data_IF_899540818470
#
_entry.id   IF_899540818470
#
_cell.length_a   1.000
_cell.length_b   1.000
_cell.length_c   1.000
_cell.angle_alpha   90.00
_cell.angle_beta   90.00
_cell.angle_gamma   90.00
#
_symmetry.space_group_name_H-M   'P 1'
#
loop_
_entity.id
_entity.type
_entity.pdbx_description
1 polymer ?
#
# COMPACT_ATOMS: atom_id res chain seq x y z
N UNK A 1 -38.83 17.18 -9.83
CA UNK A 1 -38.42 17.25 -8.91
C UNK A 1 -39.60 17.23 -7.84
N UNK A 2 -40.06 15.73 -7.70
CA UNK A 2 -40.87 14.88 -6.55
C UNK A 2 -40.76 13.45 -6.73
N UNK A 3 -39.55 12.75 -6.24
CA UNK A 3 -39.56 11.63 -6.25
C UNK A 3 -38.58 11.21 -4.83
N UNK A 4 -37.13 12.25 -5.35
CA UNK A 4 -36.19 12.19 -3.94
C UNK A 4 -36.39 12.50 -2.02
N UNK A 5 -37.57 13.07 -2.01
CA UNK A 5 -38.48 13.40 -0.79
C UNK A 5 -38.65 12.43 0.31
N UNK A 6 -38.89 10.65 -0.31
CA UNK A 6 -39.71 9.97 0.23
C UNK A 6 -38.51 8.80 0.94
N UNK A 7 -37.24 8.62 0.37
CA UNK A 7 -36.21 7.95 0.72
C UNK A 7 -35.20 8.81 2.03
N UNK A 8 -35.22 10.13 2.30
CA UNK A 8 -34.52 11.02 3.18
C UNK A 8 -35.40 10.96 4.84
N UNK A 9 -36.67 10.54 4.26
CA UNK A 9 -37.51 9.99 5.69
C UNK A 9 -37.28 9.38 6.80
N UNK A 10 -36.42 8.26 5.81
CA UNK A 10 -36.71 7.04 6.81
C UNK A 10 -34.75 6.96 7.41
N UNK A 11 -34.43 7.68 7.30
CA UNK A 11 -32.79 7.79 7.61
C UNK A 11 -32.52 8.85 8.96
N UNK A 12 -33.53 9.56 9.12
CA UNK A 12 -33.48 10.27 10.39
C UNK A 12 -33.88 9.95 11.40
N UNK A 13 -34.87 8.95 12.14
CA UNK A 13 -34.66 8.33 12.94
C UNK A 13 -33.63 7.39 13.73
N UNK A 14 -33.03 7.22 13.20
CA UNK A 14 -31.83 5.87 13.93
C UNK A 14 -30.41 7.14 14.36
N UNK A 15 -30.07 8.28 13.78
CA UNK A 15 -28.50 8.30 13.88
C UNK A 15 -28.21 9.61 14.35
N UNK A 16 -29.14 10.55 14.80
CA UNK A 16 -29.30 11.83 15.14
C UNK A 16 -27.89 12.91 14.62
N UNK A 17 -27.76 13.02 13.87
CA UNK A 17 -27.57 14.03 12.87
C UNK A 17 -27.90 15.17 12.32
N UNK A 18 -27.64 16.42 12.49
CA UNK A 18 -27.93 17.83 11.86
C UNK A 18 -26.96 17.67 10.57
N UNK A 19 -27.62 18.42 9.42
CA UNK A 19 -26.32 18.53 8.49
C UNK A 19 -27.07 19.62 8.47
N UNK A 20 -26.49 20.98 7.99
CA UNK A 20 -26.78 22.65 7.69
C UNK A 20 -25.81 22.59 6.49
N UNK A 21 -26.16 23.28 5.29
CA UNK A 21 -25.54 23.81 3.93
C UNK A 21 -25.01 25.07 4.69
N UNK A 22 -23.73 25.18 4.33
CA UNK A 22 -23.18 26.59 4.16
C UNK A 22 -22.24 26.69 2.98
N UNK A 23 -22.65 27.33 1.79
CA UNK A 23 -22.51 29.00 1.81
C UNK A 23 -21.29 29.46 1.07
N UNK A 24 -20.87 29.30 0.12
CA UNK A 24 -19.84 29.49 -0.62
C UNK A 24 -20.35 30.92 -1.16
N UNK A 25 -20.48 32.57 -0.88
CA UNK A 25 -20.11 33.07 -1.30
C UNK A 25 -18.68 33.87 -2.22
N UNK A 26 -19.25 33.77 -3.80
CA UNK A 26 -18.19 33.93 -4.70
C UNK A 26 -18.00 35.87 -4.53
N UNK A 27 -17.20 36.34 -4.14
CA UNK A 27 -16.74 37.80 -4.23
C UNK A 27 -16.64 38.04 -5.94
N UNK A 28 -17.76 38.87 -6.16
CA UNK A 28 -17.00 39.26 -7.43
C UNK A 28 -17.27 40.62 -7.43
N UNK A 29 -15.66 41.07 -7.88
CA UNK A 29 -15.05 42.26 -8.00
C UNK A 29 -16.14 43.38 -9.14
N UNK A 30 -17.42 44.37 -9.08
CA UNK A 30 -17.56 44.60 -9.68
C UNK A 30 -16.74 46.47 -9.80
N UNK A 31 -16.00 45.70 -10.66
CA UNK A 31 -15.62 47.63 -11.00
C UNK A 31 -16.22 48.78 -11.68
N UNK A 32 -16.78 49.28 -10.57
CA UNK A 32 -18.22 50.11 -10.57
C UNK A 32 -17.03 51.49 -11.42
N UNK A 33 -17.28 51.79 -12.53
CA UNK A 33 -16.61 53.22 -13.23
C UNK A 33 -17.65 54.56 -12.81
N UNK A 34 -16.88 55.21 -11.34
CA UNK A 34 -17.82 56.59 -11.26
C UNK A 34 -17.42 57.44 -11.88
N UNK A 35 -18.39 57.88 -13.00
CA UNK A 35 -18.33 59.75 -13.62
C UNK A 35 -19.18 60.35 -12.33
N UNK A 36 -17.97 61.53 -12.04
CA UNK A 36 -18.78 62.39 -10.86
C UNK A 36 -18.21 63.80 -12.00
N UNK A 37 -19.69 64.77 -12.55
CA UNK A 37 -19.95 65.69 -12.62
C UNK A 37 -19.33 66.71 -12.04
N UNK A 38 -18.91 67.92 -12.22
CA UNK A 38 -18.29 68.93 -12.11
C UNK A 38 -18.01 69.92 -13.00
N UNK A 39 -18.76 71.23 -13.13
CA UNK A 39 -18.79 72.02 -14.20
C UNK A 39 -17.80 73.16 -14.60
N UNK A 40 -16.32 73.01 -14.88
CA UNK A 40 -15.43 73.60 -15.23
C UNK A 40 -13.94 73.33 -15.44
N UNK A 41 -14.04 72.10 -16.62
CA UNK A 41 -12.42 72.17 -16.97
C UNK A 41 -12.59 71.22 -17.94
N UNK A 42 -11.35 71.55 -19.04
CA UNK A 42 -10.97 70.45 -20.42
C UNK A 42 -11.43 69.40 -19.98
N UNK A 43 -11.88 68.46 -20.35
CA UNK A 43 -12.20 66.83 -19.62
C UNK A 43 -10.66 66.15 -21.07
N UNK A 44 -9.44 66.29 -19.88
CA UNK A 44 -8.85 64.92 -20.73
C UNK A 44 -8.73 63.82 -20.23
N UNK A 45 -9.74 62.95 -20.80
CA UNK A 45 -9.81 61.45 -21.26
C UNK A 45 -8.53 60.50 -20.46
N UNK A 46 -7.84 60.58 -19.36
CA UNK A 46 -6.88 59.85 -19.20
C UNK A 46 -7.05 58.26 -18.65
N UNK A 47 -7.00 58.04 -19.80
CA UNK A 47 -6.96 55.70 -19.74
C UNK A 47 -6.05 55.68 -18.30
N UNK A 48 -6.54 54.73 -17.27
CA UNK A 48 -5.89 53.87 -16.48
C UNK A 48 -5.25 53.52 -17.09
N UNK A 49 -3.70 53.67 -16.87
CA UNK A 49 -2.63 53.11 -17.01
C UNK A 49 -2.74 51.13 -17.12
N UNK A 50 -2.59 50.53 -17.92
CA UNK A 50 -2.52 48.67 -17.12
C UNK A 50 -1.95 48.51 -16.20
N UNK A 51 -2.09 48.73 -15.17
CA UNK A 51 -1.63 48.09 -13.79
C UNK A 51 -1.02 46.49 -14.54
N UNK A 52 0.41 46.33 -14.79
CA UNK A 52 0.59 44.84 -15.50
C UNK A 52 0.93 44.34 -13.72
N UNK A 53 0.09 43.73 -12.93
CA UNK A 53 0.56 42.97 -12.44
C UNK A 53 1.33 41.65 -12.67
N UNK A 54 2.16 41.68 -12.15
CA UNK A 54 3.05 40.39 -12.32
C UNK A 54 3.18 39.45 -11.69
N UNK A 55 1.55 38.37 -12.16
CA UNK A 55 1.97 37.41 -11.13
C UNK A 55 2.61 36.68 -11.60
N UNK A 56 3.82 36.27 -10.47
CA UNK A 56 5.03 35.55 -10.45
C UNK A 56 4.54 34.35 -10.41
N UNK A 57 4.01 33.81 -11.77
CA UNK A 57 3.70 32.48 -11.92
C UNK A 57 4.80 31.51 -11.80
N UNK A 58 5.22 31.35 -10.29
CA UNK A 58 6.23 29.90 -9.80
C UNK A 58 6.29 28.46 -10.80
N UNK A 59 6.73 29.07 -11.55
CA UNK A 59 7.09 27.51 -12.36
C UNK A 59 7.65 26.69 -11.30
N UNK A 60 6.93 25.73 -10.45
CA UNK A 60 7.37 25.05 -10.07
C UNK A 60 8.09 23.96 -10.51
N UNK A 61 9.59 23.70 -10.69
CA UNK A 61 9.98 22.76 -11.29
C UNK A 61 9.32 21.70 -10.53
N UNK A 62 9.03 20.68 -10.88
CA UNK A 62 8.20 19.65 -10.71
C UNK A 62 9.95 18.77 -10.58
N UNK A 63 10.37 18.67 -9.03
CA UNK A 63 11.72 17.99 -9.08
C UNK A 63 11.79 16.55 -9.71
N UNK A 64 12.06 16.00 -10.75
CA UNK A 64 11.89 14.61 -10.70
C UNK A 64 12.57 13.91 -9.92
N UNK A 65 12.52 13.02 -9.18
CA UNK A 65 13.53 13.12 -8.00
C UNK A 65 12.83 13.23 -6.74
N UNK A 66 11.96 13.43 -6.30
CA UNK A 66 11.80 14.05 -4.87
C UNK A 66 11.97 12.93 -3.87
N UNK A 67 12.81 13.66 -2.84
CA UNK A 67 12.86 12.70 -1.63
C UNK A 67 11.91 12.05 -0.88
N UNK A 68 12.16 11.21 0.23
CA UNK A 68 11.26 10.70 1.24
C UNK A 68 10.44 11.45 1.80
N UNK A 69 9.83 11.83 2.11
CA UNK A 69 8.96 12.95 2.58
C UNK A 69 8.58 14.41 2.31
N UNK A 70 9.18 14.15 0.76
CA UNK A 70 8.79 15.38 0.14
C UNK A 70 7.84 15.30 -0.83
N UNK A 71 7.15 16.66 -0.72
CA UNK A 71 5.99 16.99 -1.54
C UNK A 71 5.78 16.68 -2.95
N UNK A 72 5.12 15.55 -3.21
CA UNK A 72 4.39 15.32 -4.57
C UNK A 72 3.12 15.06 -5.27
N UNK A 73 2.79 15.63 -6.48
CA UNK A 73 1.43 15.54 -7.43
C UNK A 73 1.45 14.05 -8.27
N UNK A 74 2.51 13.75 -8.39
CA UNK A 74 2.70 12.76 -9.45
C UNK A 74 3.63 11.53 -9.14
N UNK A 75 3.48 10.19 -9.64
CA UNK A 75 4.12 8.89 -9.21
C UNK A 75 5.39 9.60 -10.16
N UNK A 76 5.41 10.33 -10.70
CA UNK A 76 6.55 10.30 -11.72
C UNK A 76 8.05 12.04 -10.81
N UNK A 77 7.50 12.03 -9.63
CA UNK A 77 7.61 12.76 -8.95
C UNK A 77 8.72 13.26 -8.42
N UNK A 78 8.31 11.77 -7.33
CA UNK A 78 9.44 10.43 -6.53
C UNK A 78 10.67 9.51 -7.08
N UNK A 79 11.78 9.75 -7.18
CA UNK A 79 12.75 8.86 -6.89
C UNK A 79 12.81 7.51 -7.03
N UNK A 80 13.22 6.95 -7.94
CA UNK A 80 12.90 5.37 -8.09
C UNK A 80 13.09 4.41 -6.65
N UNK A 81 12.24 3.52 -6.78
CA UNK A 81 11.38 2.73 -5.99
C UNK A 81 11.04 3.32 -4.71
N UNK A 82 10.16 4.87 -5.02
CA UNK A 82 9.82 5.63 -4.29
C UNK A 82 8.13 5.77 -4.64
N UNK A 83 6.94 5.97 -4.10
CA UNK A 83 5.33 6.38 -4.32
C UNK A 83 5.23 7.52 -3.62
N UNK A 84 4.40 8.07 -4.85
CA UNK A 84 3.57 9.45 -4.35
C UNK A 84 2.62 9.20 -3.69
N UNK A 85 2.38 9.15 -2.30
CA UNK A 85 1.18 8.72 -1.27
C UNK A 85 0.55 9.64 -0.57
N UNK A 86 -0.29 9.65 0.07
CA UNK A 86 -1.59 11.00 0.68
C UNK A 86 -1.07 9.69 2.30
N UNK A 87 -1.42 10.50 3.55
CA UNK A 87 -2.14 9.82 4.61
C UNK A 87 -2.96 10.89 5.12
N UNK A 88 -4.27 10.96 4.83
CA UNK A 88 -5.31 12.07 5.45
C UNK A 88 -5.69 12.04 7.09
N UNK A 89 -5.34 10.67 7.09
CA UNK A 89 -5.71 9.98 8.95
C UNK A 89 -3.84 10.96 9.92
N UNK A 90 -3.37 11.26 9.05
CA UNK A 90 -2.30 12.23 10.07
C UNK A 90 -2.27 13.78 9.55
N UNK A 91 -3.64 14.08 8.98
CA UNK A 91 -3.83 15.72 8.33
C UNK A 91 -2.88 16.24 7.29
N UNK A 92 -2.19 15.19 7.04
CA UNK A 92 -1.67 15.84 5.43
C UNK A 92 -2.20 16.32 4.32
N UNK A 93 -2.34 17.37 4.24
CA UNK A 93 -3.00 18.11 3.00
C UNK A 93 -2.52 18.00 1.43
N UNK A 94 -1.04 17.39 1.40
CA UNK A 94 -0.83 17.08 0.08
C UNK A 94 0.04 15.64 0.11
N UNK A 95 -0.38 14.77 -0.75
CA UNK A 95 0.82 13.57 -1.21
C UNK A 95 2.04 13.93 -0.76
N UNK A 96 3.34 13.02 -0.44
CA UNK A 96 4.46 12.83 -0.33
C UNK A 96 4.79 11.93 -1.18
N UNK A 97 6.31 12.03 -0.98
CA UNK A 97 6.93 10.60 -1.59
C UNK A 97 7.23 9.51 -0.48
N UNK A 98 6.67 8.52 -0.20
CA UNK A 98 6.88 7.22 0.45
C UNK A 98 7.97 6.34 -0.11
N UNK A 99 8.21 5.56 0.71
CA UNK A 99 9.17 4.40 -0.06
C UNK A 99 8.20 3.20 -0.38
N UNK A 100 8.75 2.72 -1.91
CA UNK A 100 7.51 1.71 -2.15
C UNK A 100 8.12 0.53 -2.38
N UNK A 101 9.33 0.52 -1.91
CA UNK A 101 10.04 -0.83 -2.13
C UNK A 101 11.20 -1.39 -0.75
N UNK A 102 11.47 -2.49 -0.15
CA UNK A 102 12.54 -2.73 0.92
C UNK A 102 13.54 -3.04 0.22
N UNK A 103 14.55 -3.28 1.12
CA UNK A 103 15.64 -3.26 0.34
C UNK A 103 15.82 -4.89 0.57
N UNK A 104 16.34 -5.39 -0.79
CA UNK A 104 15.72 -7.27 -0.89
C UNK A 104 17.64 -7.41 0.30
N UNK A 105 17.22 -8.44 1.01
CA UNK A 105 18.16 -8.97 2.21
C UNK A 105 19.39 -9.69 1.70
N UNK A 106 18.88 -10.54 0.87
CA UNK A 106 19.39 -11.68 0.19
C UNK A 106 20.67 -11.10 -0.77
N UNK A 107 20.95 -10.36 -1.18
CA UNK A 107 22.16 -9.88 -2.18
C UNK A 107 23.46 -9.05 -1.53
N UNK A 108 23.03 -8.88 -0.07
CA UNK A 108 23.47 -8.26 0.79
C UNK A 108 24.05 -8.83 2.25
N UNK A 109 23.60 -9.56 2.81
CA UNK A 109 23.70 -11.07 3.62
C UNK A 109 22.99 -11.92 2.89
N UNK A 110 23.97 -12.83 2.43
CA UNK A 110 23.54 -14.35 1.96
C UNK A 110 23.98 -15.78 2.96
N UNK A 111 23.44 -16.73 2.40
CA UNK A 111 23.72 -17.92 3.14
C UNK A 111 23.03 -18.15 4.75
N UNK A 112 22.25 -17.30 4.99
CA UNK A 112 21.58 -17.61 6.33
C UNK A 112 20.08 -18.26 6.20
N UNK A 113 20.30 -19.25 7.23
CA UNK A 113 18.39 -19.96 7.32
C UNK A 113 17.41 -19.04 7.11
N UNK A 114 16.45 -19.49 6.38
CA UNK A 114 15.34 -18.86 5.93
C UNK A 114 14.20 -18.43 6.96
N UNK A 115 13.99 -18.73 8.13
CA UNK A 115 14.03 -18.37 9.41
C UNK A 115 14.82 -17.14 10.27
N UNK A 116 15.88 -16.85 9.47
CA UNK A 116 16.26 -15.66 9.63
C UNK A 116 16.27 -14.29 9.32
N UNK A 117 15.02 -14.41 8.55
CA UNK A 117 14.80 -13.48 7.23
C UNK A 117 13.51 -12.84 7.74
N UNK A 118 12.89 -11.54 7.59
CA UNK A 118 11.95 -10.80 8.04
C UNK A 118 11.37 -10.89 6.44
N UNK A 119 10.19 -10.74 6.03
CA UNK A 119 9.06 -11.24 4.82
C UNK A 119 8.14 -10.02 5.02
N UNK A 120 7.44 -9.00 3.89
CA UNK A 120 6.18 -8.59 4.37
C UNK A 120 5.31 -9.74 3.85
N UNK A 121 4.37 -9.39 4.31
CA UNK A 121 3.01 -10.09 4.08
C UNK A 121 1.82 -9.51 3.85
N UNK A 122 1.28 -9.69 2.51
CA UNK A 122 -0.15 -8.72 2.32
C UNK A 122 -1.39 -9.77 2.98
N UNK A 123 -2.08 -9.65 3.69
CA UNK A 123 -3.35 -9.86 4.02
C UNK A 123 -4.16 -9.78 3.36
N UNK A 124 -5.26 -10.78 3.02
CA UNK A 124 -6.02 -11.14 1.78
C UNK A 124 -5.27 -10.21 0.80
N UNK A 125 -4.40 -10.90 0.09
CA UNK A 125 -3.69 -10.30 -0.98
C UNK A 125 -4.01 -10.22 -2.41
N UNK A 126 -5.48 -10.89 -2.77
CA UNK A 126 -6.72 -11.03 -3.59
C UNK A 126 -7.50 -9.93 -3.47
N UNK A 127 -8.06 -9.29 -2.32
CA UNK A 127 -9.25 -8.34 -2.00
C UNK A 127 -8.26 -7.30 -2.38
N UNK A 128 -8.57 -6.78 -3.83
CA UNK A 128 -8.43 -5.63 -4.29
C UNK A 128 -9.36 -4.61 -4.60
N UNK A 129 -9.15 -3.27 -3.73
CA UNK A 129 -9.88 -1.88 -4.04
C UNK A 129 -10.51 -2.03 -5.51
N UNK A 130 -12.07 -2.16 -5.80
CA UNK A 130 -12.16 -1.88 -7.23
C UNK A 130 -11.46 -2.83 -8.63
N UNK A 131 -11.53 -3.95 -7.92
CA UNK A 131 -11.27 -5.52 -8.48
C UNK A 131 -12.31 -5.50 -9.01
N UNK A 132 -12.62 -5.80 -10.56
CA UNK A 132 -14.37 -6.09 -11.03
C UNK A 132 -14.68 -7.11 -10.00
N UNK A 133 -16.28 -7.07 -10.07
CA UNK A 133 -17.22 -7.69 -9.47
C UNK A 133 -17.69 -8.90 -10.42
N UNK A 134 -18.18 -9.89 -9.68
CA UNK A 134 -19.13 -10.64 -10.64
C UNK A 134 -19.84 -10.34 -11.99
N UNK A 135 -20.44 -10.56 -12.76
CA UNK A 135 -21.47 -10.57 -13.71
C UNK A 135 -22.43 -10.49 -12.97
N UNK A 136 -23.40 -9.32 -13.29
CA UNK A 136 -24.57 -9.23 -12.33
C UNK A 136 -25.03 -9.17 -10.67
N UNK A 137 -23.71 -9.00 -10.51
CA UNK A 137 -23.27 -8.99 -8.57
C UNK A 137 -22.80 -8.18 -8.13
N UNK A 138 -23.55 -7.23 -7.29
CA UNK A 138 -22.49 -6.01 -6.29
C UNK A 138 -21.68 -7.17 -5.31
N UNK A 139 -20.44 -6.41 -5.34
CA UNK A 139 -19.49 -7.51 -4.40
C UNK A 139 -19.50 -6.13 -3.39
N UNK A 140 -20.14 -6.81 -2.08
CA UNK A 140 -20.46 -6.64 -0.81
C UNK A 140 -19.46 -7.22 0.45
N UNK A 141 -17.73 -6.61 0.44
CA UNK A 141 -16.85 -7.26 1.26
C UNK A 141 -15.68 -5.84 1.39
N UNK A 142 -15.10 -6.35 2.34
CA UNK A 142 -14.05 -5.45 2.69
C UNK A 142 -12.79 -5.82 1.50
N UNK A 143 -12.21 -4.58 1.62
CA UNK A 143 -10.66 -4.68 0.53
C UNK A 143 -9.41 -3.99 1.34
N UNK A 144 -8.46 -5.06 1.14
CA UNK A 144 -7.44 -5.18 1.84
C UNK A 144 -6.32 -4.80 1.28
N UNK A 145 -6.36 -4.83 -0.21
CA UNK A 145 -4.57 -3.92 -0.95
C UNK A 145 -5.45 -3.38 -2.12
N UNK A 146 -4.54 -2.46 -2.46
CA UNK A 146 -4.96 -1.64 -4.34
C UNK A 146 -4.40 -2.40 -5.39
N UNK A 147 -3.38 -2.90 -5.04
CA UNK A 147 -2.40 -3.79 -5.87
C UNK A 147 -2.68 -4.75 -6.48
N UNK A 148 -2.01 -5.23 -7.86
CA UNK A 148 -2.32 -7.06 -7.78
C UNK A 148 -1.78 -7.51 -7.54
N UNK A 149 -1.50 -8.94 -7.22
CA UNK A 149 -0.77 -9.91 -6.69
C UNK A 149 0.44 -9.82 -7.50
N UNK A 150 0.77 -9.88 -8.66
CA UNK A 150 2.05 -8.83 -9.32
C UNK A 150 2.75 -8.30 -8.94
N UNK A 151 2.28 -6.74 -8.89
CA UNK A 151 2.28 -5.31 -8.29
C UNK A 151 2.57 -5.90 -6.70
N UNK A 152 2.41 -6.83 -5.96
CA UNK A 152 2.76 -6.77 -4.57
C UNK A 152 3.88 -7.31 -4.64
N UNK A 153 3.82 -8.13 -5.43
CA UNK A 153 5.39 -8.94 -5.59
C UNK A 153 6.68 -8.13 -5.99
N UNK A 154 6.37 -7.95 -7.17
CA UNK A 154 7.41 -6.62 -8.04
C UNK A 154 7.70 -5.65 -6.30
N UNK A 155 6.91 -5.19 -6.01
CA UNK A 155 6.95 -4.36 -4.43
C UNK A 155 7.68 -4.71 -3.59
N UNK A 156 8.29 -6.39 -3.71
CA UNK A 156 8.86 -6.87 -2.55
C UNK A 156 8.55 -7.29 -1.38
N UNK A 157 6.68 -7.35 -1.50
CA UNK A 157 6.18 -8.71 -0.76
C UNK A 157 6.70 -10.24 -1.39
N UNK A 158 6.87 -10.74 0.21
CA UNK A 158 7.26 -12.11 -0.33
C UNK A 158 6.35 -12.98 0.84
N UNK A 159 4.97 -12.84 1.12
CA UNK A 159 4.38 -13.69 1.51
C UNK A 159 3.21 -13.30 0.89
N UNK A 160 1.91 -14.31 0.97
CA UNK A 160 0.82 -13.95 0.56
C UNK A 160 -0.66 -14.89 1.60
N UNK A 161 -1.30 -14.06 2.01
CA UNK A 161 -2.16 -14.33 2.78
C UNK A 161 -3.66 -14.60 1.93
N UNK A 162 -4.28 -16.05 1.09
CA UNK A 162 -5.31 -16.08 0.50
C UNK A 162 -6.46 -16.79 1.27
N UNK A 163 -7.46 -16.23 1.28
CA UNK A 163 -8.64 -16.99 1.90
C UNK A 163 -9.57 -17.95 0.60
N UNK A 164 -9.11 -19.34 0.64
CA UNK A 164 -9.40 -20.47 -0.50
C UNK A 164 -10.48 -20.85 -0.05
N UNK A 165 -11.57 -21.05 -0.85
CA UNK A 165 -13.09 -21.43 -0.63
C UNK A 165 -13.65 -22.47 -1.79
N UNK A 166 -14.08 -23.98 -1.56
CA UNK A 166 -14.80 -24.30 -2.44
C UNK A 166 -15.94 -23.24 -3.32
N UNK A 167 -16.28 -23.16 -4.52
CA UNK A 167 -17.03 -22.68 -4.89
C UNK A 167 -17.52 -22.64 -6.43
N UNK A 168 -18.69 -22.21 -6.84
CA UNK A 168 -18.90 -22.92 -8.72
C UNK A 168 -18.56 -23.86 -8.84
N UNK A 169 -18.04 -25.12 -8.17
CA UNK A 169 -17.16 -26.00 -8.59
C UNK A 169 -15.63 -25.89 -8.87
N UNK A 170 -15.22 -25.37 -8.58
CA UNK A 170 -13.48 -24.91 -8.48
C UNK A 170 -13.58 -24.04 -6.80
N UNK A 171 -12.27 -23.85 -6.84
CA UNK A 171 -11.67 -23.23 -5.46
C UNK A 171 -11.11 -21.44 -6.31
N UNK A 172 -12.10 -20.61 -5.14
CA UNK A 172 -12.02 -19.76 -5.70
C UNK A 172 -11.31 -18.82 -3.85
N UNK A 173 -11.33 -17.56 -4.62
CA UNK A 173 -10.66 -16.90 -3.56
C UNK A 173 -11.36 -15.58 -3.04
N UNK A 174 -12.14 -15.32 -1.50
CA UNK A 174 -13.29 -14.82 -1.68
C UNK A 174 -12.86 -14.45 -0.02
N UNK A 175 -13.39 -12.84 0.28
CA UNK A 175 -13.61 -12.23 1.57
C UNK A 175 -14.89 -12.25 2.24
N UNK A 176 -15.21 -13.98 2.86
CA UNK A 176 -16.45 -14.39 3.59
C UNK A 176 -16.55 -14.29 4.53
N UNK A 177 -17.70 -15.53 5.04
CA UNK A 177 -17.76 -15.28 6.53
C UNK A 177 -18.43 -16.82 6.70
N UNK A 178 -17.92 -17.18 7.68
CA UNK A 178 -18.81 -19.29 8.12
C UNK A 178 -18.42 -19.58 7.51
N UNK A 179 -17.38 -19.91 6.91
CA UNK A 179 -16.38 -20.35 6.21
C UNK A 179 -17.19 -20.90 4.36
N UNK A 180 -18.00 -19.84 3.98
CA UNK A 180 -18.84 -19.86 2.63
C UNK A 180 -18.26 -18.87 2.06
N UNK A 181 -17.75 -19.08 0.42
CA UNK A 181 -18.02 -18.38 -0.13
C UNK A 181 -19.23 -18.06 -0.99
N UNK A 182 -19.86 -16.93 -0.91
CA UNK A 182 -20.82 -16.20 -1.86
C UNK A 182 -20.57 -15.33 -3.02
N UNK A 183 -21.75 -15.13 -3.88
CA UNK A 183 -21.20 -14.66 -5.04
C UNK A 183 -20.68 -13.19 -5.24
N UNK A 184 -21.62 -12.44 -4.19
CA UNK A 184 -21.41 -10.98 -3.15
C UNK A 184 -19.85 -10.74 -2.48
N UNK A 185 -19.21 -11.79 -2.14
CA UNK A 185 -18.32 -11.89 -1.60
C UNK A 185 -16.82 -12.32 -2.10
N UNK A 186 -17.02 -13.28 -3.79
CA UNK A 186 -16.37 -13.81 -3.84
C UNK A 186 -15.28 -12.44 -5.12
N UNK A 187 -14.18 -12.79 -5.60
CA UNK A 187 -12.98 -11.87 -6.32
C UNK A 187 -12.99 -12.73 -7.82
N UNK A 188 -12.40 -13.99 -7.02
CA UNK A 188 -11.59 -14.40 -8.54
C UNK A 188 -11.83 -16.04 -8.25
N UNK A 189 -11.46 -16.96 -9.53
CA UNK A 189 -10.57 -18.45 -9.52
C UNK A 189 -9.52 -18.06 -8.95
N UNK A 190 -9.16 -19.28 -7.99
CA UNK A 190 -7.55 -19.25 -7.19
C UNK A 190 -6.09 -19.28 -7.92
N UNK A 191 -6.78 -20.30 -9.35
CA UNK A 191 -5.89 -20.38 -9.87
C UNK A 191 -5.19 -19.21 -10.96
N UNK A 192 -6.04 -17.95 -11.18
CA UNK A 192 -5.60 -16.79 -11.65
C UNK A 192 -4.43 -16.11 -10.65
N UNK A 193 -4.64 -16.24 -9.47
CA UNK A 193 -3.73 -15.13 -8.21
C UNK A 193 -2.24 -16.21 -8.73
N UNK A 194 -2.82 -17.83 -8.23
CA UNK A 194 -1.75 -18.71 -8.34
C UNK A 194 -0.76 -18.42 -9.77
N UNK A 195 -1.08 -18.29 -10.79
CA UNK A 195 -0.68 -18.16 -11.97
C UNK A 195 0.38 -16.68 -11.92
N UNK A 196 -0.32 -15.42 -11.51
CA UNK A 196 0.52 -14.56 -11.28
C UNK A 196 1.69 -14.75 -10.30
N UNK A 197 1.96 -15.76 -9.31
CA UNK A 197 2.97 -16.15 -8.38
C UNK A 197 3.25 -16.96 -9.52
N UNK A 198 3.47 -18.16 -10.53
CA UNK A 198 4.23 -18.69 -10.93
C UNK A 198 5.13 -17.89 -12.45
N UNK A 199 3.91 -17.01 -12.75
CA UNK A 199 5.25 -16.18 -13.62
C UNK A 199 6.00 -15.35 -12.93
N UNK A 200 5.82 -14.71 -11.67
CA UNK A 200 6.40 -13.96 -10.78
C UNK A 200 7.85 -15.09 -10.72
N UNK A 201 7.46 -16.18 -10.34
CA UNK A 201 8.89 -16.94 -9.92
C UNK A 201 9.60 -17.49 -10.91
N UNK A 202 9.15 -17.77 -12.38
CA UNK A 202 9.88 -17.98 -13.48
C UNK A 202 10.88 -16.83 -13.48
N UNK A 203 10.06 -15.45 -13.72
CA UNK A 203 10.76 -14.09 -13.74
C UNK A 203 11.78 -13.88 -12.64
N UNK A 204 12.15 -14.52 -11.58
CA UNK A 204 12.33 -14.17 -10.61
C UNK A 204 13.31 -15.50 -10.20
N UNK A 205 14.46 -16.05 -10.72
CA UNK A 205 14.89 -17.56 -10.15
C UNK A 205 15.41 -17.12 -8.76
N UNK A 206 15.35 -16.45 -7.91
CA UNK A 206 16.52 -16.16 -6.79
C UNK A 206 15.73 -16.13 -5.85
N UNK A 207 13.86 -15.35 -5.95
CA UNK A 207 13.01 -15.26 -5.51
C UNK A 207 12.37 -16.76 -4.32
N UNK A 208 11.99 -16.28 -3.28
CA UNK A 208 10.97 -17.05 -2.63
C UNK A 208 9.88 -16.77 -2.18
N UNK A 209 8.89 -17.50 -2.66
CA UNK A 209 7.29 -16.88 -2.16
C UNK A 209 7.16 -18.04 -1.27
N UNK A 210 6.02 -16.99 -0.13
CA UNK A 210 5.33 -17.80 0.77
C UNK A 210 3.31 -17.53 0.72
N UNK A 211 3.11 -18.79 0.94
CA UNK A 211 1.55 -18.76 0.63
C UNK A 211 1.15 -18.99 1.75
N UNK A 212 -0.08 -18.38 2.93
CA UNK A 212 -0.53 -19.10 3.80
C UNK A 212 -1.96 -18.88 3.80
N UNK A 213 -2.80 -19.96 3.57
CA UNK A 213 -3.92 -20.19 3.50
C UNK A 213 -4.90 -20.38 4.38
N UNK A 214 -5.78 -19.29 4.64
CA UNK A 214 -7.06 -19.38 5.48
C UNK A 214 -8.47 -20.60 4.63
N UNK A 215 -8.38 -21.73 5.25
CA UNK A 215 -8.82 -23.32 4.14
C UNK A 215 -10.17 -23.28 4.60
N UNK A 216 -11.03 -23.29 3.44
CA UNK A 216 -12.20 -23.94 3.32
C UNK A 216 -12.21 -24.90 2.20
N UNK A 217 -11.10 -25.15 1.88
CA UNK A 217 -11.70 -26.51 0.93
C UNK A 217 -11.55 -27.78 0.80
N UNK A 218 -13.12 -27.88 0.94
CA UNK A 218 -13.42 -29.35 1.24
C UNK A 218 -13.24 -30.18 -0.11
N UNK A 219 -12.81 -29.97 -1.55
CA UNK A 219 -12.86 -30.80 -1.92
C UNK A 219 -11.10 -32.12 -2.20
N UNK A 220 -11.58 -33.19 -2.05
CA UNK A 220 -10.55 -33.96 -2.03
C UNK A 220 -9.38 -33.56 -2.42
N UNK A 221 -7.91 -33.87 -2.07
CA UNK A 221 -6.70 -32.78 -3.44
C UNK A 221 -7.40 -31.89 -4.06
N UNK A 222 -7.91 -31.03 -3.67
CA UNK A 222 -8.38 -29.71 -4.03
C UNK A 222 -7.33 -28.91 -4.42
N UNK A 223 -6.22 -28.34 -2.98
CA UNK A 223 -5.31 -27.54 -3.03
C UNK A 223 -4.05 -28.09 -3.84
N UNK A 224 -3.18 -29.61 -3.60
CA UNK A 224 -2.70 -30.03 -4.44
C UNK A 224 -2.90 -29.81 -5.94
N UNK A 225 -4.20 -30.18 -6.14
CA UNK A 225 -4.35 -30.23 -7.87
C UNK A 225 -4.08 -29.00 -8.20
N UNK A 226 -5.31 -27.87 -7.39
CA UNK A 226 -4.62 -26.55 -7.56
C UNK A 226 -3.47 -25.85 -8.07
N UNK A 227 -2.58 -26.01 -7.13
CA UNK A 227 -0.94 -25.56 -7.46
C UNK A 227 -0.48 -26.49 -8.45
N UNK A 228 -0.42 -27.67 -8.61
CA UNK A 228 -0.35 -28.37 -9.80
C UNK A 228 -0.63 -27.62 -11.01
N UNK A 229 -2.07 -27.84 -11.80
CA UNK A 229 -2.68 -26.87 -12.32
C UNK A 229 -1.95 -25.77 -12.57
N UNK A 230 -2.29 -24.71 -11.29
CA UNK A 230 -0.82 -23.16 -11.79
C UNK A 230 0.04 -23.52 -11.71
N UNK A 231 1.07 -24.57 -12.31
CA UNK A 231 2.59 -24.70 -12.50
C UNK A 231 3.06 -24.55 -11.01
N UNK A 232 2.93 -24.58 -10.21
CA UNK A 232 3.81 -23.97 -8.84
C UNK A 232 4.26 -25.24 -8.26
N UNK A 233 3.93 -26.49 -8.65
CA UNK A 233 4.55 -27.78 -7.84
C UNK A 233 6.08 -28.05 -8.27
N UNK A 234 6.75 -27.10 -9.32
CA UNK A 234 7.95 -27.65 -9.59
C UNK A 234 9.03 -26.47 -8.35
N UNK A 235 8.05 -25.57 -7.76
CA UNK A 235 8.19 -25.26 -6.74
C UNK A 235 8.57 -25.22 -5.43
N UNK A 236 7.56 -26.32 -4.88
CA UNK A 236 7.53 -26.89 -3.40
C UNK A 236 8.18 -27.02 -2.51
N UNK A 237 8.33 -26.71 -1.68
CA UNK A 237 9.05 -26.60 -0.40
C UNK A 237 8.42 -28.09 0.36
N UNK A 238 8.82 -28.97 0.54
CA UNK A 238 8.11 -30.57 0.89
C UNK A 238 8.27 -29.92 2.12
N UNK A 239 6.90 -30.77 3.25
CA UNK A 239 6.84 -30.72 4.49
C UNK A 239 8.42 -31.90 5.42
N UNK A 240 8.42 -32.54 4.59
CA UNK A 240 9.47 -33.58 5.20
C UNK A 240 10.84 -32.58 5.25
N UNK A 241 10.85 -31.89 4.83
CA UNK A 241 12.20 -30.56 4.84
C UNK A 241 12.16 -30.02 5.43
N UNK A 242 10.65 -29.24 6.17
CA UNK A 242 10.64 -28.86 7.00
C UNK A 242 11.43 -28.80 8.96
N UNK A 243 11.97 -27.76 8.93
CA UNK A 243 12.89 -28.84 10.55
C UNK A 243 12.18 -28.40 11.70
N UNK A 244 12.71 -29.05 12.75
CA UNK A 244 11.57 -29.78 13.63
C UNK A 244 12.64 -28.78 14.96
N UNK A 245 11.76 -28.77 15.68
CA UNK A 245 11.97 -28.20 17.19
C UNK A 245 12.56 -27.05 17.06
N UNK A 246 12.29 -26.17 16.49
CA UNK A 246 12.78 -24.91 16.56
C UNK A 246 14.78 -24.53 15.71
N UNK A 247 15.08 -25.56 15.04
CA UNK A 247 16.07 -25.58 14.46
C UNK A 247 15.44 -25.14 12.97
N UNK A 248 16.96 -24.65 12.57
CA UNK A 248 17.52 -23.67 11.55
C UNK A 248 16.79 -24.12 10.01
N UNK A 249 15.98 -24.02 9.17
CA UNK A 249 15.83 -24.32 8.12
C UNK A 249 16.94 -23.97 6.98
N UNK A 250 16.83 -24.71 5.82
CA UNK A 250 17.77 -24.59 4.73
C UNK A 250 18.26 -23.07 4.33
N UNK A 251 19.47 -22.99 4.11
CA UNK A 251 19.52 -21.38 3.67
C UNK A 251 18.81 -20.95 2.33
N UNK A 252 18.59 -20.05 2.02
CA UNK A 252 17.81 -19.12 0.87
C UNK A 252 18.55 -19.79 -0.16
N UNK A 253 19.99 -19.91 -0.11
CA UNK A 253 20.99 -20.17 -1.26
C UNK A 253 20.54 -21.46 -1.37
N UNK A 254 20.30 -22.38 -0.50
CA UNK A 254 20.07 -23.93 -0.51
C UNK A 254 18.60 -24.07 -0.89
N UNK A 255 17.79 -23.08 -0.65
CA UNK A 255 16.26 -23.53 -1.11
C UNK A 255 16.47 -23.06 -2.54
N UNK A 256 16.84 -22.07 -3.00
CA UNK A 256 16.80 -21.43 -4.22
C UNK A 256 18.01 -22.74 -5.39
N UNK A 257 18.72 -23.49 -4.77
CA UNK A 257 19.50 -24.21 -5.70
C UNK A 257 18.76 -25.68 -5.56
N UNK A 258 17.96 -25.85 -4.83
CA UNK A 258 16.74 -26.98 -5.15
C UNK A 258 15.31 -26.67 -5.60
N UNK A 259 15.67 -25.48 -6.18
CA UNK A 259 14.17 -24.82 -6.27
C UNK A 259 12.94 -25.00 -5.87
N UNK A 260 13.23 -25.31 -4.76
CA UNK A 260 12.31 -25.36 -3.25
C UNK A 260 11.86 -23.97 -2.68
N UNK A 261 11.55 -23.24 -3.85
CA UNK A 261 10.62 -21.29 -3.61
C UNK A 261 9.42 -21.03 -3.86
N UNK A 262 8.97 -22.28 -3.16
CA UNK A 262 7.20 -21.82 -3.02
C UNK A 262 7.23 -22.52 -1.26
N UNK A 263 6.87 -21.73 -0.44
CA UNK A 263 6.25 -22.33 1.07
C UNK A 263 5.22 -22.31 1.12
N UNK A 264 4.08 -23.64 1.44
CA UNK A 264 2.89 -23.21 1.89
C UNK A 264 2.52 -23.90 3.49
N UNK A 265 1.50 -22.96 3.05
CA UNK A 265 0.91 -23.03 4.45
C UNK A 265 -0.84 -23.12 4.57
N UNK A 266 -1.45 -24.11 5.11
CA UNK A 266 -2.60 -24.15 5.73
C UNK A 266 -3.53 -23.79 7.09
N UNK A 267 -4.21 -23.06 6.99
CA UNK A 267 -5.30 -23.07 8.32
C UNK A 267 -5.58 -25.23 8.74
N UNK A 268 -5.58 -25.88 8.23
CA UNK A 268 -6.33 -26.68 8.50
C UNK A 268 -5.56 -27.94 8.32
N UNK A 269 -5.21 -28.47 9.92
CA UNK A 269 -4.72 -29.52 10.35
C UNK A 269 -4.62 -30.88 9.37
N UNK A 270 -5.89 -31.49 8.51
CA UNK A 270 -5.87 -32.38 8.27
C UNK A 270 -5.15 -32.27 6.35
N UNK A 271 -4.54 -31.28 6.02
CA UNK A 271 -3.89 -31.54 4.86
C UNK A 271 -2.38 -31.58 4.77
N UNK A 272 -2.11 -31.32 5.52
CA UNK A 272 -0.34 -31.99 6.04
C UNK A 272 -0.30 -33.39 5.57
N UNK A 273 -1.40 -33.85 6.41
CA UNK A 273 -1.31 -35.64 5.92
C UNK A 273 -1.73 -35.93 4.65
N UNK A 274 -3.07 -35.20 4.44
CA UNK A 274 -3.76 -35.63 3.21
C UNK A 274 -3.22 -35.07 1.95
N UNK A 275 -2.48 -33.95 2.31
CA UNK A 275 -2.24 -33.10 0.73
C UNK A 275 -1.03 -32.72 0.43
N UNK A 276 -0.73 -33.19 2.31
CA UNK A 276 1.42 -32.81 1.68
C UNK A 276 1.37 -30.86 1.93
N UNK A 277 0.28 -30.55 2.69
CA UNK A 277 0.51 -28.68 2.71
C UNK A 277 0.65 -29.02 4.70
N UNK A 278 1.69 -27.84 4.83
CA UNK A 278 2.14 -27.57 6.05
C UNK A 278 0.80 -27.17 6.69
N UNK A 279 0.93 -27.85 7.63
CA UNK A 279 -0.33 -26.81 9.12
C UNK A 279 0.36 -25.88 9.91
N UNK A 280 -0.25 -24.67 9.51
CA UNK A 280 0.44 -23.89 9.78
C UNK A 280 0.97 -23.11 11.51
N UNK A 281 0.08 -23.39 11.95
CA UNK A 281 0.12 -23.55 13.72
C UNK A 281 1.52 -24.88 13.95
N UNK A 282 1.46 -25.55 13.26
CA UNK A 282 2.97 -26.74 13.72
C UNK A 282 3.76 -25.95 13.40
N UNK A 283 4.09 -25.02 12.66
CA UNK A 283 5.55 -25.23 12.10
C UNK A 283 5.72 -23.36 12.51
N UNK A 284 5.22 -22.88 12.66
CA UNK A 284 4.88 -20.65 12.94
C UNK A 284 4.52 -20.86 14.38
N UNK A 285 4.45 -19.89 15.04
CA UNK A 285 3.87 -19.00 15.97
C UNK A 285 3.46 -18.04 15.56
N UNK A 286 2.21 -17.57 15.52
CA UNK A 286 1.25 -16.20 15.61
C UNK A 286 0.38 -15.58 16.38
N UNK A 287 0.87 -14.29 16.64
CA UNK A 287 -0.29 -13.27 17.51
C UNK A 287 -1.59 -13.43 16.71
N UNK A 288 -2.41 -12.72 17.49
CA UNK A 288 -3.79 -12.70 17.55
C UNK A 288 -3.73 -11.53 16.22
N UNK A 289 -5.20 -11.88 15.27
CA UNK A 289 -5.63 -11.33 14.13
C UNK A 289 -6.77 -9.85 14.34
N UNK A 290 -6.43 -9.10 13.63
CA UNK A 290 -7.67 -8.06 13.73
C UNK A 290 -7.74 -7.12 15.18
N UNK A 291 -8.81 -6.78 15.51
CA UNK A 291 -8.65 -5.30 16.57
C UNK A 291 -7.81 -6.44 17.97
N UNK A 292 -8.14 -8.15 18.28
CA UNK A 292 -8.09 -8.59 19.77
C UNK A 292 -6.22 -8.35 19.32
N UNK A 293 -5.76 -8.16 17.67
CA UNK A 293 -4.14 -8.71 17.64
C UNK A 293 -4.02 -7.13 17.86
N UNK A 294 -4.50 -5.93 17.10
CA UNK A 294 -4.18 -4.67 17.19
C UNK A 294 -4.32 -3.87 18.48
N UNK A 295 -4.02 -4.38 19.43
CA UNK A 295 -3.75 -3.84 21.01
C UNK A 295 -2.17 -3.23 20.97
N UNK A 296 -2.63 -1.99 21.81
CA UNK A 296 -1.35 -1.07 22.11
C UNK A 296 -0.50 -1.60 23.38
N UNK A 297 0.70 -1.58 23.42
CA UNK A 297 1.42 -2.57 24.71
C UNK A 297 1.51 -4.13 24.63
N UNK A 298 0.24 -4.69 23.82
CA UNK A 298 -0.11 -6.02 24.10
C UNK A 298 0.14 -7.23 22.46
N UNK A 299 0.49 -8.16 22.69
CA UNK A 299 0.52 -9.06 21.58
C UNK A 299 0.40 -10.37 21.77
N UNK A 300 -0.94 -10.61 21.99
CA UNK A 300 -1.42 -12.12 22.38
C UNK A 300 -1.53 -12.83 21.32
N UNK A 301 -0.97 -14.23 21.93
CA UNK A 301 -1.14 -15.42 20.65
C UNK A 301 -2.70 -15.71 20.11
N UNK A 302 -2.43 -16.36 18.57
CA UNK A 302 -3.39 -16.58 18.53
C UNK A 302 -3.86 -18.17 19.04
N UNK A 303 -5.31 -18.04 19.40
CA UNK A 303 -5.86 -19.73 19.91
C UNK A 303 -5.34 -20.75 19.38
N UNK A 304 -5.09 -20.94 18.12
CA UNK A 304 -4.91 -21.83 17.40
C UNK A 304 -3.04 -22.30 17.57
N UNK A 305 -2.79 -21.26 17.69
CA UNK A 305 -1.37 -21.10 17.69
C UNK A 305 -0.35 -21.59 19.48
N UNK A 306 0.28 -22.31 19.17
CA UNK A 306 1.42 -22.35 20.46
C UNK A 306 1.92 -21.02 21.02
N UNK A 307 2.08 -20.65 22.01
CA UNK A 307 2.77 -19.03 23.12
C UNK A 307 3.64 -18.37 21.87
N UNK A 308 3.72 -17.34 22.22
CA UNK A 308 4.45 -16.81 21.31
C UNK A 308 6.36 -16.64 21.26
N UNK A 309 6.38 -17.46 22.92
CA UNK A 309 8.00 -17.58 23.40
C UNK A 309 8.24 -19.13 22.94
N UNK A 310 7.14 -19.64 22.75
CA UNK A 310 7.30 -21.38 21.87
C UNK A 310 8.87 -21.24 21.03
N UNK A 311 9.81 -22.13 21.61
CA UNK A 311 10.98 -22.29 21.03
C UNK A 311 11.03 -24.13 19.88
N UNK A 312 9.93 -24.48 19.91
CA UNK A 312 9.17 -25.49 18.97
C UNK A 312 9.55 -25.18 17.66
N UNK A 313 8.61 -23.91 17.26
CA UNK A 313 8.74 -23.17 16.17
C UNK A 313 9.69 -22.52 16.10
N UNK A 314 9.89 -22.39 14.18
CA UNK A 314 11.04 -21.64 14.30
C UNK A 314 10.78 -20.53 13.41
N UNK A 315 9.64 -20.29 13.04
CA UNK A 315 8.96 -19.19 12.87
C UNK A 315 7.70 -18.60 13.05
N UNK A 316 8.04 -17.17 13.11
CA UNK A 316 6.82 -16.42 13.36
C UNK A 316 6.27 -15.68 12.50
N UNK A 317 4.82 -15.79 12.54
CA UNK A 317 3.97 -14.69 11.65
C UNK A 317 3.28 -13.27 13.11
N UNK A 318 3.41 -12.46 12.26
CA UNK A 318 3.20 -11.25 13.21
C UNK A 318 1.96 -10.82 11.83
N UNK A 319 0.88 -10.73 12.23
CA UNK A 319 -0.44 -10.25 12.20
C UNK A 319 -0.36 -8.52 12.55
N UNK A 320 -0.48 -7.63 11.95
CA UNK A 320 -1.05 -6.21 12.26
C UNK A 320 -1.90 -5.47 11.24
N UNK A 321 -2.79 -5.79 11.46
CA UNK A 321 -3.78 -5.28 10.55
C UNK A 321 -5.21 -5.16 11.72
N UNK A 322 -6.53 -4.30 11.59
CA UNK A 322 -7.67 -4.07 12.39
C UNK A 322 -8.93 -4.95 11.88
N UNK A 323 -9.91 -5.40 12.78
CA UNK A 323 -11.14 -6.21 11.69
C UNK A 323 -11.23 -5.71 10.49
N UNK A 324 -11.69 -4.22 10.90
CA UNK A 324 -12.46 -3.56 9.78
C UNK A 324 -10.96 -2.62 8.54
N UNK A 325 -10.68 -3.03 7.81
CA UNK A 325 -9.56 -2.63 6.72
C UNK A 325 -9.95 -0.97 6.77
N UNK A 326 -9.60 -0.21 6.90
CA UNK A 326 -9.61 1.34 6.63
C UNK A 326 -8.74 2.00 5.74
N UNK A 327 -9.12 1.94 4.44
CA UNK A 327 -7.68 2.21 3.54
C UNK A 327 -7.10 3.80 3.73
N UNK A 328 -7.75 4.40 4.20
CA UNK A 328 -7.78 6.22 5.09
C UNK A 328 -6.53 6.27 6.01
N UNK A 329 -6.96 4.67 6.84
CA UNK A 329 -5.89 5.18 8.44
C UNK A 329 -4.65 4.35 7.61
N UNK A 330 -4.53 3.19 7.00
CA UNK A 330 -3.79 2.54 6.87
C UNK A 330 -2.28 3.36 6.67
N UNK A 331 -2.44 4.09 6.30
CA UNK A 331 -0.99 5.11 6.30
C UNK A 331 -0.24 5.43 7.82
N UNK A 332 -1.45 5.84 8.50
CA UNK A 332 -0.96 5.63 9.70
C UNK A 332 -0.59 4.40 10.82
N UNK A 333 -1.43 3.53 10.21
CA UNK A 333 -1.19 2.11 10.88
C UNK A 333 0.18 1.74 10.83
N UNK A 334 0.77 1.95 9.24
CA UNK A 334 2.23 1.24 9.25
C UNK A 334 3.30 2.12 9.33
N UNK A 335 3.03 2.81 9.99
CA UNK A 335 4.11 4.06 10.59
C UNK A 335 4.60 4.19 11.74
N UNK A 336 4.82 4.93 12.82
CA UNK A 336 5.12 4.51 14.38
C UNK A 336 4.33 3.69 15.17
N UNK A 337 2.64 3.48 14.50
CA UNK A 337 2.16 2.66 15.22
C UNK A 337 2.49 0.69 15.13
N UNK A 338 2.43 0.45 13.81
CA UNK A 338 3.49 -0.61 13.14
C UNK A 338 5.21 -0.53 13.99
N UNK A 339 5.68 0.09 14.19
CA UNK A 339 7.13 0.20 14.77
C UNK A 339 6.78 -0.22 15.93
N UNK A 340 5.68 0.28 17.11
CA UNK A 340 5.55 -0.22 18.11
C UNK A 340 5.40 -1.13 18.60
N UNK A 341 4.28 -2.16 17.63
CA UNK A 341 3.68 -3.46 17.69
C UNK A 341 4.94 -4.45 17.07
N UNK A 342 5.58 -4.69 16.35
CA UNK A 342 7.10 -4.88 15.97
C UNK A 342 7.84 -4.99 17.40
N UNK A 343 8.51 -4.08 18.18
CA UNK A 343 8.89 -4.26 19.33
C UNK A 343 7.97 -4.72 20.60
N UNK A 344 7.07 -4.55 20.50
CA UNK A 344 5.58 -5.01 21.64
C UNK A 344 5.69 -6.81 21.15
N UNK A 345 5.74 -7.45 20.06
CA UNK A 345 5.15 -8.52 19.80
C UNK A 345 6.94 -9.40 20.01
N UNK A 346 7.86 -8.59 19.63
CA UNK A 346 9.66 -9.03 20.06
C UNK A 346 9.98 -9.30 21.70
N UNK A 347 9.24 -8.90 22.37
CA UNK A 347 9.12 -8.66 23.56
C UNK A 347 8.17 -10.57 24.17
N UNK A 348 7.10 -9.89 23.41
CA UNK A 348 5.99 -11.01 23.76
C UNK A 348 6.88 -12.12 23.42
N UNK A 349 7.19 -12.23 22.01
CA UNK A 349 7.82 -13.59 21.52
C UNK A 349 9.68 -13.90 22.07
N UNK A 350 10.25 -13.53 23.69
CA UNK A 350 11.00 -13.52 24.02
C UNK A 350 12.40 -13.16 23.11
N UNK A 351 12.15 -12.45 22.59
CA UNK A 351 13.50 -11.83 22.47
C UNK A 351 13.91 -12.46 20.45
N UNK A 352 12.18 -12.41 19.91
CA UNK A 352 12.20 -12.93 18.57
C UNK A 352 11.73 -11.94 17.58
N UNK A 353 11.91 -11.80 16.81
CA UNK A 353 12.13 -10.61 16.13
C UNK A 353 10.80 -11.81 14.63
N UNK A 354 9.89 -10.96 14.41
CA UNK A 354 8.58 -11.69 13.56
C UNK A 354 9.78 -12.53 12.13
N UNK A 355 9.00 -13.33 11.53
CA UNK A 355 9.44 -13.62 9.57
C UNK A 355 8.70 -12.93 9.18
N UNK A 356 7.26 -12.51 9.40
CA UNK A 356 6.45 -12.54 8.74
C UNK A 356 5.68 -11.20 8.82
N UNK A 357 5.56 -10.09 8.32
CA UNK A 357 4.68 -8.99 8.95
C UNK A 357 3.67 -8.68 7.87
N UNK A 358 2.50 -9.39 8.09
CA UNK A 358 1.00 -9.12 7.66
C UNK A 358 0.36 -7.76 8.13
N UNK A 359 0.02 -7.18 7.08
CA UNK A 359 -0.48 -6.31 6.75
C UNK A 359 -1.51 -6.11 5.70
N UNK A 360 -2.54 -4.80 6.23
CA UNK A 360 -3.27 -4.63 4.74
C UNK A 360 -2.60 -3.42 3.82
N UNK A 361 -3.12 -3.14 3.11
CA UNK A 361 -2.84 -1.61 1.73
C UNK A 361 -0.85 -1.37 2.45
N UNK A 362 -0.26 -1.98 2.13
CA UNK A 362 0.73 -2.72 2.35
C UNK A 362 1.72 -1.27 1.51
N UNK A 363 1.59 -0.33 1.06
CA UNK A 363 2.21 0.61 0.22
C UNK A 363 1.53 1.94 0.86
N UNK A 364 0.99 1.96 1.78
CA UNK A 364 0.57 3.15 2.42
C UNK A 364 1.10 2.79 3.75
N UNK A 365 1.49 4.64 3.60
CA UNK A 365 2.35 5.14 5.22
C UNK A 365 2.93 6.67 5.47
N UNK A 366 3.60 6.99 6.02
CA UNK A 366 3.83 8.67 6.52
C UNK A 366 5.08 8.62 5.92
N UNK A 367 5.97 7.74 4.94
CA UNK A 367 7.17 8.10 4.42
C UNK A 367 7.93 6.73 4.72
N UNK A 368 8.19 5.77 5.21
CA UNK A 368 9.16 4.70 5.26
C UNK A 368 8.31 3.50 5.42
N UNK A 369 6.92 3.26 6.17
CA UNK A 369 6.43 2.68 5.81
C UNK A 369 6.81 0.89 6.42
N UNK A 370 6.03 -0.10 5.96
CA UNK A 370 6.48 -1.12 6.64
C UNK A 370 7.93 -2.00 6.25
N UNK A 371 7.95 -0.99 4.98
CA UNK A 371 9.42 -1.43 3.74
C UNK A 371 10.12 -0.96 5.14
N UNK A 372 10.26 0.22 5.75
CA UNK A 372 11.29 0.77 5.98
C UNK A 372 11.31 -0.56 7.53
N UNK A 373 10.34 -0.69 8.42
CA UNK A 373 10.35 -1.41 9.34
C UNK A 373 11.32 -2.96 9.03
N UNK A 374 10.64 -3.84 8.03
CA UNK A 374 11.38 -4.77 7.72
C UNK A 374 12.70 -5.12 7.29
N UNK A 375 13.34 -3.76 7.00
CA UNK A 375 14.79 -2.89 6.43
C UNK A 375 15.72 -3.36 8.52
N UNK A 376 15.15 -2.25 8.84
CA UNK A 376 15.31 -2.46 10.06
C UNK A 376 15.32 -3.63 10.47
N UNK A 377 14.55 -4.52 10.83
CA UNK A 377 14.30 -5.62 10.94
C UNK A 377 15.11 -6.82 10.74
N UNK A 378 15.26 -6.99 9.27
CA UNK A 378 16.54 -7.50 8.79
C UNK A 378 17.66 -7.12 9.32
N UNK A 379 18.53 -5.74 9.26
CA UNK A 379 19.55 -5.27 9.71
C UNK A 379 19.88 -5.46 10.88
N UNK A 380 18.88 -5.81 11.92
CA UNK A 380 18.90 -5.93 13.42
C UNK A 380 19.46 -7.97 13.49
N UNK A 381 18.38 -8.76 12.90
CA UNK A 381 18.48 -10.07 12.54
C UNK A 381 19.97 -10.39 11.71
N UNK A 382 19.96 -9.76 11.18
CA UNK A 382 20.86 -10.26 10.28
C UNK A 382 21.87 -10.19 10.22
N UNK A 383 22.56 -9.15 10.77
CA UNK A 383 24.16 -8.19 10.85
C UNK A 383 24.22 -7.42 11.83
N UNK A 384 23.16 -6.97 13.06
CA UNK A 384 23.50 -6.45 14.59
C UNK A 384 23.04 -5.19 14.05
N UNK A 385 23.16 -4.61 12.69
CA UNK A 385 22.70 -2.94 12.65
C UNK A 385 21.31 -2.64 12.48
N UNK A 386 20.98 -1.12 12.56
CA UNK A 386 20.30 -0.50 12.65
C UNK A 386 19.16 -0.36 11.46
N UNK A 387 19.74 -0.93 10.47
CA UNK A 387 19.13 -1.55 8.92
C UNK A 387 19.69 -2.24 8.05
N UNK A 388 19.55 -2.55 6.83
CA UNK A 388 19.90 -3.78 6.06
C UNK A 388 21.05 -2.99 5.40
N UNK A 389 20.89 -2.00 4.92
CA UNK A 389 21.38 -0.46 4.44
C UNK A 389 23.35 -0.37 4.85
N UNK A 390 23.13 -0.65 6.31
CA UNK A 390 24.27 -0.62 7.16
C UNK A 390 25.01 -1.74 6.90
N UNK A 391 24.28 -3.06 6.75
CA UNK A 391 25.39 -4.58 6.70
C UNK A 391 26.46 -4.58 5.82
N UNK A 392 27.61 -5.70 6.08
CA UNK A 392 28.90 -5.31 5.55
C UNK A 392 28.91 -7.11 4.75
N UNK A 393 29.00 -7.52 3.78
CA UNK A 393 28.99 -8.69 3.20
C UNK A 393 30.28 -9.58 3.88
N UNK A 394 30.43 -10.31 4.89
CA UNK A 394 31.38 -11.06 5.31
C UNK A 394 31.76 -10.69 6.92
N UNK A 395 31.59 -8.88 7.18
CA UNK A 395 31.59 -8.96 8.14
C UNK A 395 30.87 -9.01 9.50
N UNK A 396 31.47 -9.05 10.53
CA UNK A 396 31.31 -9.55 12.52
C UNK A 396 29.99 -8.85 12.38
N UNK A 397 28.99 -10.21 13.39
CA UNK A 397 27.87 -9.49 13.54
C UNK A 397 28.33 -8.10 14.40
N UNK A 398 27.17 -6.89 14.12
CA UNK A 398 27.20 -5.83 14.92
C UNK A 398 28.11 -4.69 14.09
N UNK A 399 29.16 -5.10 13.25
CA UNK A 399 30.02 -3.99 12.58
C UNK A 399 29.72 -3.83 11.16
N UNK A 400 28.61 -2.42 10.91
CA UNK A 400 27.98 -1.64 10.66
C UNK A 400 28.64 -0.13 9.53
N UNK A 401 28.19 -0.11 8.80
CA UNK A 401 28.85 0.72 7.95
C UNK A 401 28.48 2.05 8.51
N UNK A 402 28.73 3.23 8.61
CA UNK A 402 28.68 4.65 8.88
C UNK A 402 27.76 4.96 7.39
N UNK A 403 26.11 4.71 8.00
CA UNK A 403 25.36 4.78 6.94
C UNK A 403 24.70 6.44 7.72
N UNK A 404 24.92 7.61 7.12
CA UNK A 404 23.95 8.81 7.51
C UNK A 404 22.90 8.22 7.72
N UNK A 405 22.02 8.61 9.19
CA UNK A 405 20.75 8.11 8.75
C UNK A 405 19.77 8.67 7.73
N UNK A 406 18.98 8.06 6.89
CA UNK A 406 18.73 8.77 5.56
C UNK A 406 17.72 9.93 5.88
N UNK A 407 18.79 10.98 5.68
CA UNK A 407 18.10 12.42 4.81
C UNK A 407 18.10 11.69 3.58
N UNK A 408 16.99 11.91 2.79
CA UNK A 408 16.25 12.13 2.11
C UNK A 408 17.38 11.99 0.62
N UNK A 409 17.98 10.73 0.72
CA UNK A 409 18.99 9.92 -0.06
C UNK A 409 18.90 9.26 -0.55
N UNK A 410 18.60 8.82 -1.90
CA UNK A 410 18.38 6.64 -2.70
C UNK A 410 19.76 6.28 -2.44
N UNK A 411 19.95 5.38 -1.77
CA UNK A 411 20.82 4.07 -2.11
C UNK A 411 20.96 3.48 -4.03
N UNK A 412 21.27 3.84 -4.29
CA UNK A 412 21.39 3.02 -5.90
C UNK A 412 22.24 1.73 -5.42
N UNK A 413 22.04 0.60 -5.48
CA UNK A 413 22.38 -0.49 -5.51
C UNK A 413 21.91 -1.38 -7.17
N UNK A 414 22.66 -1.37 -8.10
CA UNK A 414 21.30 -1.98 -9.13
C UNK A 414 21.43 -3.59 -9.02
N UNK A 415 21.54 -4.30 -7.88
CA UNK A 415 21.06 -5.56 -8.12
C UNK A 415 19.87 -5.77 -7.65
N UNK A 416 19.20 -5.89 -8.50
CA UNK A 416 17.89 -6.52 -8.43
C UNK A 416 16.38 -5.58 -8.49
N UNK A 417 16.83 -4.06 -8.44
CA UNK A 417 15.85 -3.09 -8.64
C UNK A 417 14.80 -3.33 -9.59
N UNK A 418 13.70 -3.42 -10.12
CA UNK A 418 12.81 -3.12 -11.15
C UNK A 418 12.90 -1.41 -11.20
N UNK A 419 13.36 -1.14 -12.48
CA UNK A 419 13.24 0.09 -13.28
C UNK A 419 11.63 0.75 -13.75
N UNK A 420 10.85 1.33 -12.87
CA UNK A 420 9.68 2.00 -12.71
C UNK A 420 8.92 2.17 -11.75
N UNK A 421 8.19 3.71 -11.80
CA UNK A 421 7.35 4.12 -10.58
C UNK A 421 6.26 3.11 -10.27
N UNK A 422 6.41 3.46 -8.81
CA UNK A 422 5.20 1.96 -8.96
C UNK A 422 3.74 2.66 -9.03
N UNK A 423 3.36 2.00 -9.75
CA UNK A 423 1.81 2.57 -10.60
C UNK A 423 1.03 1.56 -9.98
N UNK A 424 -0.15 2.32 -9.09
CA UNK A 424 -1.53 1.44 -9.00
C UNK A 424 -2.28 2.20 -9.74
N UNK A 425 -3.35 0.89 -9.98
CA UNK A 425 -4.13 1.00 -10.79
C UNK A 425 -5.06 2.08 -11.53
N UNK A 426 -4.84 3.28 -10.11
CA UNK A 426 -5.29 4.30 -10.13
C UNK A 426 -4.27 5.34 -8.79
N UNK A 427 -3.95 6.23 -9.67
CA UNK A 427 -2.68 7.15 -8.86
C UNK A 427 -3.93 7.97 -8.04
N UNK A 428 -3.20 8.55 -7.38
CA UNK A 428 -3.75 9.85 -6.54
C UNK A 428 -4.06 10.94 -7.70
N UNK A 429 -5.57 11.09 -7.19
CA UNK A 429 -6.37 12.15 -8.02
C UNK A 429 -5.29 13.62 -8.20
N UNK A 430 -4.39 13.52 -9.23
CA UNK A 430 -4.33 14.86 -9.93
C UNK A 430 -4.79 15.68 -9.55
N UNK A 431 -4.07 16.62 -8.34
CA UNK A 431 -4.45 18.05 -7.89
C UNK A 431 -3.94 18.98 -8.93
N UNK A 432 -5.55 18.90 -10.13
CA UNK A 432 -5.57 20.21 -10.94
C UNK A 432 -5.36 21.72 -10.62
N UNK A 433 -4.13 22.35 -10.67
CA UNK A 433 -4.05 24.22 -10.34
C UNK A 433 -4.68 24.02 -11.85
N UNK A 434 -5.44 25.00 -11.92
CA UNK A 434 -6.30 25.61 -12.70
C UNK A 434 -5.33 25.76 -13.82
N UNK A 435 -4.59 25.51 -15.10
CA UNK A 435 -3.45 25.60 -16.20
C UNK A 435 -3.44 27.13 -15.71
N UNK A 436 -2.21 28.16 -15.42
CA UNK A 436 -1.87 29.26 -14.94
C UNK A 436 -1.98 29.92 -16.57
N UNK A 437 -1.63 29.37 -17.74
CA UNK A 437 -1.69 29.63 -18.98
C UNK A 437 -3.32 30.02 -19.68
N UNK A 438 -3.95 28.95 -18.76
CA UNK A 438 -5.86 29.44 -19.37
C UNK A 438 -6.41 30.64 -17.43
N UNK A 439 -6.02 30.90 -17.27
CA UNK A 439 -6.46 31.62 -16.36
C UNK A 439 -5.34 33.03 -16.77
N UNK A 440 -4.15 33.18 -17.43
CA UNK A 440 -3.79 34.23 -18.14
C UNK A 440 -4.32 34.48 -19.18
N UNK A 441 -4.42 33.83 -20.29
CA UNK A 441 -5.56 33.86 -21.22
C UNK A 441 -6.70 34.33 -21.38
N UNK A 442 -7.23 34.48 -20.28
CA UNK A 442 -8.42 34.19 -19.76
C UNK A 442 -8.56 36.23 -19.07
N UNK A 443 -7.86 36.44 -18.48
CA UNK A 443 -7.04 37.84 -17.90
C UNK A 443 -6.87 38.67 -18.72
N UNK A 444 -6.05 38.16 -19.70
CA UNK A 444 -5.84 38.87 -21.21
C UNK A 444 -6.95 39.54 -22.18
N UNK A 445 -7.83 38.30 -22.04
CA UNK A 445 -8.69 38.62 -23.36
C UNK A 445 -9.86 39.58 -22.42
N UNK A 446 -10.32 39.14 -21.18
CA UNK A 446 -11.08 40.18 -20.57
C UNK A 446 -10.53 41.76 -20.63
N UNK A 447 -9.02 41.36 -20.23
CA UNK A 447 -8.41 42.91 -20.55
C UNK A 447 -8.43 43.70 -22.47
N UNK A 448 -8.78 42.92 -22.98
CA UNK A 448 -8.71 43.27 -24.49
C UNK A 448 -9.83 43.48 -24.32
N UNK A 449 -11.33 42.76 -24.12
CA UNK A 449 -12.67 43.16 -24.43
C UNK A 449 -12.96 44.66 -23.65
N UNK A 450 -12.50 45.02 -22.66
CA UNK A 450 -12.76 45.97 -21.59
C UNK A 450 -12.18 47.29 -22.55
N UNK A 451 -10.62 47.02 -23.17
CA UNK A 451 -10.42 48.47 -23.91
C UNK A 451 -10.52 48.47 -25.11
N UNK A 452 -11.83 47.05 -25.81
CA UNK A 452 -12.38 47.63 -27.27
C UNK A 452 -13.92 48.16 -26.63
N UNK A 453 -14.15 47.84 -25.47
CA UNK A 453 -15.46 48.60 -25.13
C UNK A 453 -15.50 50.27 -23.97
N UNK A 454 -13.87 50.18 -24.20
CA UNK A 454 -13.79 51.69 -23.62
C UNK A 454 -13.58 52.70 -24.43
N UNK A 455 -12.52 52.31 -26.18
CA UNK A 455 -12.59 52.73 -27.13
C UNK A 455 -14.06 52.83 -28.03
N UNK A 456 -14.69 51.84 -27.83
CA UNK A 456 -16.44 52.29 -28.28
C UNK A 456 -17.30 53.36 -27.98
N UNK A 457 -16.99 53.24 -26.45
CA UNK A 457 -17.73 54.31 -25.58
C UNK A 457 -16.74 56.25 -26.19
N UNK A 458 -15.53 56.34 -26.55
CA UNK A 458 -14.96 57.26 -26.74
C UNK A 458 -15.46 57.80 -27.98
N UNK A 459 -15.80 56.55 -28.78
CA UNK A 459 -16.01 56.89 -30.30
C UNK A 459 -17.39 57.16 -30.73
N UNK A 460 -18.30 57.16 -29.71
CA UNK A 460 -19.73 57.50 -29.89
C UNK A 460 -19.55 58.36 -29.06
N UNK A 461 -18.87 59.03 -28.76
CA UNK A 461 -19.19 60.51 -27.47
C UNK A 461 -18.21 61.46 -28.38
N UNK A 462 -17.56 60.60 -29.86
CA UNK A 462 -16.90 61.92 -30.52
C UNK A 462 -17.77 62.30 -31.87
N UNK A 463 -18.82 61.88 -31.90
CA UNK A 463 -19.83 61.73 -33.14
C UNK A 463 -20.85 62.51 -32.64
#
# INVERSE_FOLDING_TARGET
>A
MHNTTRIIAQWNSIFGLKFEPSGYAGFVLLGSAMCSHSPNYRSKCRAPAPAVIFLICSLSFTNVNSQVLEACSAATDCGPGLFCGNCPALGLKQPICTRGQPTLPTPIVNGLPFNKYTWIVTHNSFSIVDAPPLPGVQRITFYNQEDSVTNQLRNGVRGLMLDMYDFQNDIWLCHSFRGQCYNFTAFQPAVNTLKEVEAFLTENPTEIVTIIIEDYVHTPKGLTNLFTSAGLDKYWFPVSKIPKKGNDWPTVTEMVQANHRLVVFTSDASKEADEGVAYQWKHMVENESGDPGVEQGSCPHRKESKALNSRSQSLFLMNYFPTYPVEADSCKEHSAPLAEMVNTCYKAAGNLLPNFVAVNFYMRSDGGGVFDIVDKMNGHTLCGCSTITACQMGAPFGSCKNISVPSTSPVSNTAGSFTGSVQFSKSASSVHHPNCLHLVVLYFLQSLVAAVMTAHCCLTYLS
#
